data_IF_203857533457
#
_entry.id   IF_203857533457
#
_cell.length_a   1.000
_cell.length_b   1.000
_cell.length_c   1.000
_cell.angle_alpha   90.00
_cell.angle_beta   90.00
_cell.angle_gamma   90.00
#
_symmetry.space_group_name_H-M   'P 1'
#
loop_
_entity.id
_entity.type
_entity.pdbx_description
1 polymer ?
#
# COMPACT_ATOMS: atom_id res chain seq x y z
N UNK A 1 27.55 -13.13 -4.36
CA UNK A 1 27.28 -13.24 -5.59
C UNK A 1 25.39 -13.14 -5.81
N UNK A 2 24.67 -12.35 -6.29
CA UNK A 2 23.15 -12.17 -6.05
C UNK A 2 22.71 -12.85 -6.99
N UNK A 3 23.74 -13.51 -8.06
CA UNK A 3 23.16 -14.21 -9.55
C UNK A 3 23.36 -15.64 -8.97
N UNK A 4 23.92 -15.97 -7.87
CA UNK A 4 23.94 -17.58 -7.57
C UNK A 4 23.37 -18.21 -6.17
N UNK A 5 22.86 -19.06 -6.55
CA UNK A 5 22.47 -19.88 -4.79
C UNK A 5 21.21 -20.34 -4.62
N UNK A 6 21.11 -21.33 -3.43
CA UNK A 6 19.82 -21.75 -3.36
C UNK A 6 18.29 -20.86 -3.32
N UNK A 7 19.29 -19.73 -2.60
CA UNK A 7 17.74 -19.01 -2.41
C UNK A 7 17.12 -18.14 -3.85
N UNK A 8 17.83 -18.31 -4.73
CA UNK A 8 17.47 -18.02 -6.22
C UNK A 8 16.46 -18.82 -6.92
N UNK A 9 16.93 -21.00 -6.26
CA UNK A 9 15.30 -21.51 -6.84
C UNK A 9 14.52 -21.00 -5.88
N UNK A 10 14.64 -20.59 -5.01
CA UNK A 10 13.01 -20.56 -3.79
C UNK A 10 12.46 -19.20 -4.29
N UNK A 11 13.65 -18.41 -4.54
CA UNK A 11 12.69 -16.88 -5.20
C UNK A 11 11.92 -17.01 -6.88
N UNK A 12 12.82 -17.88 -7.82
CA UNK A 12 12.12 -18.53 -8.93
C UNK A 12 10.49 -19.51 -8.76
N UNK A 13 10.53 -20.23 -7.61
CA UNK A 13 9.00 -20.56 -7.67
C UNK A 13 8.01 -19.58 -6.85
N UNK A 14 8.51 -18.56 -6.00
CA UNK A 14 7.97 -17.48 -5.71
C UNK A 14 7.65 -16.47 -7.13
N UNK A 15 8.27 -16.60 -7.71
CA UNK A 15 8.24 -15.80 -9.08
C UNK A 15 6.99 -16.76 -10.26
N UNK A 16 7.54 -17.99 -10.58
CA UNK A 16 6.04 -19.11 -10.87
C UNK A 16 5.18 -18.66 -10.14
N UNK A 17 4.10 -18.80 -8.82
CA UNK A 17 3.91 -18.61 -7.94
C UNK A 17 2.50 -17.60 -7.93
N UNK A 18 3.10 -16.78 -8.34
CA UNK A 18 2.83 -15.47 -8.75
C UNK A 18 1.98 -15.38 -10.23
N UNK A 19 3.12 -15.67 -10.98
CA UNK A 19 2.93 -15.68 -12.56
C UNK A 19 1.54 -16.57 -12.91
N UNK A 20 0.99 -17.34 -11.76
CA UNK A 20 0.11 -18.60 -12.14
C UNK A 20 -1.40 -17.21 -12.16
N UNK A 21 -1.77 -16.43 -11.75
CA UNK A 21 -2.88 -15.39 -11.74
C UNK A 21 -3.30 -15.68 -10.21
N UNK A 22 -2.07 -15.81 -9.08
CA UNK A 22 -2.11 -15.90 -7.74
C UNK A 22 -2.18 -14.61 -7.30
N UNK A 23 -2.14 -13.52 -7.82
CA UNK A 23 -1.71 -11.92 -7.18
C UNK A 23 -3.62 -11.53 -7.18
N UNK A 24 -3.71 -10.56 -5.91
CA UNK A 24 -4.87 -10.22 -6.11
C UNK A 24 -5.23 -9.23 -7.48
N UNK A 25 -6.79 -9.58 -7.66
CA UNK A 25 -6.80 -8.83 -9.05
C UNK A 25 -8.63 -8.69 -9.05
N UNK A 26 -8.89 -7.76 -8.50
CA UNK A 26 -10.32 -7.08 -8.22
C UNK A 26 -10.52 -5.37 -8.31
N UNK A 27 -11.92 -5.15 -8.03
CA UNK A 27 -12.05 -3.70 -8.60
C UNK A 27 -11.51 -2.81 -7.52
N UNK A 28 -12.05 -3.22 -6.17
CA UNK A 28 -11.57 -2.83 -5.39
C UNK A 28 -9.81 -2.76 -4.74
N UNK A 29 -9.40 -3.45 -4.54
CA UNK A 29 -7.82 -3.74 -4.71
C UNK A 29 -7.09 -4.96 -5.48
N UNK A 30 -5.86 -4.45 -6.17
CA UNK A 30 -5.18 -5.75 -7.24
C UNK A 30 -3.52 -5.05 -6.63
N UNK A 31 -2.83 -6.16 -6.92
CA UNK A 31 -1.71 -5.97 -6.69
C UNK A 31 -0.78 -5.70 -7.90
N UNK A 32 0.08 -5.48 -8.24
CA UNK A 32 1.08 -5.69 -9.45
C UNK A 32 2.73 -5.76 -8.74
N UNK A 33 3.22 -6.76 -9.67
CA UNK A 33 4.63 -7.69 -9.75
C UNK A 33 5.38 -7.19 -10.49
N UNK A 34 6.43 -6.13 -10.67
CA UNK A 34 7.70 -6.30 -11.71
C UNK A 34 8.78 -6.68 -10.78
N UNK A 35 9.99 -7.61 -11.38
CA UNK A 35 10.80 -8.29 -11.67
C UNK A 35 12.43 -7.90 -12.03
N UNK A 36 12.98 -7.17 -11.14
CA UNK A 36 14.49 -6.91 -11.85
C UNK A 36 14.89 -7.95 -12.46
N UNK A 37 15.20 -7.31 -14.36
CA UNK A 37 15.37 -8.42 -15.38
C UNK A 37 16.90 -8.63 -15.16
N UNK A 38 17.73 -7.99 -14.24
CA UNK A 38 19.07 -8.20 -14.01
C UNK A 38 18.99 -8.81 -12.45
N UNK A 39 18.77 -8.64 -11.86
CA UNK A 39 18.35 -9.25 -10.17
C UNK A 39 16.88 -9.93 -9.58
N UNK A 40 17.26 -11.07 -10.05
CA UNK A 40 15.76 -11.50 -9.63
C UNK A 40 14.75 -11.58 -8.49
N UNK A 41 16.15 -11.11 -7.35
CA UNK A 41 15.95 -10.84 -6.01
C UNK A 41 15.29 -9.36 -5.59
N UNK A 42 15.51 -8.36 -6.15
CA UNK A 42 14.73 -7.29 -6.54
C UNK A 42 13.52 -6.85 -7.16
N UNK A 43 12.60 -7.04 -6.93
CA UNK A 43 11.02 -6.83 -7.45
C UNK A 43 10.35 -5.15 -6.63
N UNK A 44 9.67 -4.64 -7.53
CA UNK A 44 8.87 -3.59 -7.40
C UNK A 44 7.21 -3.93 -7.05
N UNK A 45 6.68 -3.85 -6.39
CA UNK A 45 5.47 -4.05 -6.03
C UNK A 45 4.73 -2.76 -6.41
N UNK A 46 3.42 -3.50 -6.29
CA UNK A 46 2.42 -1.98 -6.68
C UNK A 46 1.17 -2.04 -5.52
N UNK A 47 0.22 -1.90 -4.26
CA UNK A 47 -1.25 -2.27 -4.32
C UNK A 47 -2.09 -1.01 -4.40
N UNK A 48 -2.78 -0.98 -5.14
CA UNK A 48 -4.37 -0.20 -5.13
C UNK A 48 -4.91 0.02 -3.80
N UNK A 49 -5.12 0.84 -3.13
CA UNK A 49 -5.74 0.91 -2.07
C UNK A 49 -7.57 0.49 -2.41
N UNK A 50 -7.82 -0.11 -1.01
CA UNK A 50 -9.25 -0.61 -1.10
C UNK A 50 -10.03 -0.01 -0.83
N UNK A 51 -11.11 -0.35 -1.88
CA UNK A 51 -12.76 0.50 -1.16
C UNK A 51 -12.92 0.43 0.23
N UNK A 52 -13.76 1.38 0.35
CA UNK A 52 -14.02 2.04 1.74
C UNK A 52 -12.77 1.84 2.88
N UNK A 53 -11.60 2.32 2.61
CA UNK A 53 -10.30 2.54 3.58
C UNK A 53 -10.55 3.87 2.96
N UNK A 54 -9.30 4.78 4.00
CA UNK A 54 -8.91 5.92 3.63
C UNK A 54 -8.03 6.10 2.26
N UNK A 55 -7.51 4.63 1.79
CA UNK A 55 -6.65 5.01 0.88
C UNK A 55 -7.31 4.26 -0.70
N UNK A 56 -8.69 4.41 -0.27
CA UNK A 56 -9.41 4.07 -1.98
C UNK A 56 -8.93 4.54 -3.34
N UNK A 57 -8.38 3.43 -4.03
CA UNK A 57 -8.38 3.80 -5.31
C UNK A 57 -7.13 4.50 -5.51
N UNK A 58 -5.85 4.74 -4.49
CA UNK A 58 -4.57 4.96 -4.39
C UNK A 58 -3.35 4.45 -4.96
N UNK A 59 -2.64 4.38 -5.80
CA UNK A 59 -1.58 3.49 -5.88
C UNK A 59 -0.02 3.47 -4.95
N UNK A 60 0.03 2.41 -4.42
CA UNK A 60 1.16 2.32 -3.14
C UNK A 60 2.22 1.33 -3.74
N UNK A 61 3.32 1.81 -3.81
CA UNK A 61 4.48 1.04 -4.16
C UNK A 61 5.32 0.80 -3.07
N UNK A 62 5.88 -0.31 -3.12
CA UNK A 62 6.82 -1.40 -2.03
C UNK A 62 8.14 -1.55 -3.05
N UNK A 63 9.35 -1.54 -2.44
CA UNK A 63 10.39 -2.30 -2.91
C UNK A 63 10.81 -3.93 -2.17
N UNK A 64 11.17 -4.94 -2.80
CA UNK A 64 11.34 -6.10 -2.23
C UNK A 64 12.46 -6.57 -2.15
N UNK A 65 13.11 -7.06 -1.61
CA UNK A 65 14.61 -7.35 -1.62
C UNK A 65 14.35 -8.66 -0.69
N UNK A 66 15.33 -9.82 -1.63
CA UNK A 66 15.56 -11.51 -1.17
C UNK A 66 16.96 -11.61 -0.86
N UNK A 67 17.01 -11.49 0.43
CA UNK A 67 18.38 -11.76 0.76
C UNK A 67 18.98 -13.41 0.79
N UNK A 68 20.37 -13.14 0.63
CA UNK A 68 21.03 -14.60 0.34
C UNK A 68 20.29 -15.65 1.41
N UNK A 69 20.21 -15.42 2.42
CA UNK A 69 19.94 -16.26 3.70
C UNK A 69 18.05 -16.63 3.02
N UNK A 70 17.49 -16.17 2.12
CA UNK A 70 16.18 -16.52 1.93
C UNK A 70 15.80 -17.74 1.52
N UNK A 71 14.92 -18.92 2.34
CA UNK A 71 13.60 -18.28 2.89
C UNK A 71 14.31 -18.44 4.44
N UNK A 72 15.10 -18.60 4.93
CA UNK A 72 15.51 -18.95 6.00
C UNK A 72 14.88 -17.49 7.00
N UNK A 73 15.37 -15.92 5.97
CA UNK A 73 14.85 -15.16 6.36
C UNK A 73 14.05 -14.38 5.81
N UNK A 74 12.83 -13.88 6.02
CA UNK A 74 11.92 -13.07 5.17
C UNK A 74 12.78 -11.87 4.47
N UNK A 75 11.48 -11.91 3.37
CA UNK A 75 12.08 -10.39 2.68
C UNK A 75 12.39 -9.62 2.94
N UNK A 76 12.99 -8.43 2.77
CA UNK A 76 13.06 -6.80 3.51
C UNK A 76 12.15 -6.34 2.17
N UNK A 77 10.60 -5.68 3.22
CA UNK A 77 10.39 -4.73 2.29
C UNK A 77 10.41 -3.24 2.59
N UNK A 78 10.22 -2.00 1.60
CA UNK A 78 10.39 -0.84 1.90
C UNK A 78 9.17 -0.06 1.17
N UNK A 79 8.09 0.60 2.05
CA UNK A 79 7.27 1.16 1.35
C UNK A 79 8.13 2.22 0.66
N UNK A 80 8.03 3.31 -0.94
CA UNK A 80 8.08 3.97 -1.64
C UNK A 80 7.32 5.20 -1.53
N UNK A 81 5.67 4.87 -0.91
CA UNK A 81 5.13 6.20 -1.24
C UNK A 81 5.17 7.08 -0.29
N UNK A 82 5.72 7.31 0.49
CA UNK A 82 6.13 8.11 1.32
C UNK A 82 6.42 9.31 1.44
N UNK A 83 6.04 10.01 0.30
CA UNK A 83 6.14 11.47 -0.38
C UNK A 83 7.59 12.20 0.26
N UNK A 84 8.25 11.26 -0.01
CA UNK A 84 9.31 11.57 0.31
C UNK A 84 10.31 11.97 1.91
N UNK A 85 9.62 10.83 2.66
CA UNK A 85 9.68 10.82 3.96
C UNK A 85 8.73 11.93 4.85
N UNK A 86 8.14 12.34 4.35
CA UNK A 86 7.06 13.27 4.83
C UNK A 86 5.72 12.81 5.15
N UNK A 87 5.14 11.34 4.79
CA UNK A 87 4.06 11.08 5.38
C UNK A 87 4.22 9.46 5.77
N UNK A 88 3.96 9.33 6.96
CA UNK A 88 3.35 7.99 8.05
C UNK A 88 2.36 7.68 7.52
N UNK A 89 2.02 6.83 6.59
CA UNK A 89 0.73 6.27 5.88
C UNK A 89 -0.36 5.88 7.20
N UNK A 90 0.29 4.92 7.41
CA UNK A 90 -0.36 3.69 8.73
C UNK A 90 0.68 3.68 10.06
N UNK A 91 -0.07 3.25 11.11
CA UNK A 91 0.84 3.10 11.86
C UNK A 91 1.70 2.22 11.80
N UNK A 92 1.44 1.04 10.70
CA UNK A 92 2.61 0.22 10.38
C UNK A 92 3.71 0.25 9.02
N UNK A 93 3.31 1.71 8.65
CA UNK A 93 3.93 2.11 7.63
C UNK A 93 4.65 3.41 7.80
N UNK A 94 5.99 3.48 7.96
CA UNK A 94 6.45 4.43 8.40
C UNK A 94 7.23 5.21 7.11
N UNK A 95 7.83 6.93 7.99
CA UNK A 95 8.32 7.98 7.12
C UNK A 95 9.33 7.86 5.99
N UNK A 96 10.20 6.65 6.36
CA UNK A 96 11.52 6.14 6.39
C UNK A 96 11.26 4.79 5.29
N UNK A 97 9.65 4.47 5.47
CA UNK A 97 9.65 3.32 4.10
C UNK A 97 9.50 2.14 4.89
N UNK A 98 9.57 2.29 6.55
CA UNK A 98 9.72 0.72 7.27
C UNK A 98 8.09 0.02 7.53
N UNK A 99 8.33 -0.98 6.48
CA UNK A 99 6.39 -1.73 6.74
C UNK A 99 6.81 -2.42 8.01
N UNK A 100 5.70 -2.68 8.74
CA UNK A 100 5.58 -3.49 10.04
C UNK A 100 4.76 -4.38 9.64
N UNK A 101 5.22 -5.71 9.94
CA UNK A 101 4.31 -7.04 10.05
C UNK A 101 5.00 -8.34 10.38
N UNK A 102 4.64 -8.81 10.94
CA UNK A 102 4.70 -10.19 11.58
C UNK A 102 5.60 -10.97 10.71
N UNK A 103 4.78 -11.60 9.82
CA UNK A 103 5.56 -12.40 8.79
C UNK A 103 6.39 -11.57 8.23
N UNK A 104 6.72 -10.48 8.18
CA UNK A 104 8.34 -9.94 7.96
C UNK A 104 9.63 -9.62 9.43
N UNK A 105 8.78 -10.50 10.34
CA UNK A 105 9.91 -10.17 11.46
C UNK A 105 9.87 -8.86 12.35
N UNK A 106 9.49 -7.54 11.90
CA UNK A 106 8.80 -6.07 12.29
C UNK A 106 8.32 -6.12 12.95
N UNK A 107 7.22 -6.95 13.50
CA UNK A 107 6.44 -6.07 14.28
C UNK A 107 5.95 -7.70 15.26
N UNK A 108 5.14 -7.47 16.25
CA UNK A 108 5.19 -8.75 17.14
C UNK A 108 4.18 -9.58 16.69
N UNK A 109 3.64 -10.92 16.54
CA UNK A 109 2.85 -12.11 16.16
C UNK A 109 3.06 -13.00 16.75
N UNK A 110 1.81 -14.03 16.70
CA UNK A 110 1.27 -14.91 17.43
C UNK A 110 2.24 -15.98 17.21
N UNK A 111 1.84 -17.05 17.40
CA UNK A 111 1.65 -18.60 17.15
C UNK A 111 1.47 -18.56 16.17
N UNK A 112 2.68 -18.71 14.61
CA UNK A 112 1.75 -19.27 13.15
C UNK A 112 2.30 -17.84 12.21
N UNK A 113 2.29 -16.51 12.53
CA UNK A 113 1.89 -15.66 12.30
C UNK A 113 3.10 -14.85 12.26
N UNK A 114 3.99 -15.59 12.19
CA UNK A 114 5.54 -15.08 11.90
C UNK A 114 6.01 -15.64 11.14
N UNK A 115 7.24 -15.15 9.96
CA UNK A 115 8.04 -16.06 8.98
C UNK A 115 8.08 -17.52 9.31
N UNK A 116 7.78 -17.84 8.45
CA UNK A 116 7.96 -19.67 8.24
C UNK A 116 8.65 -20.11 6.92
N UNK A 117 9.97 -20.48 6.76
CA UNK A 117 10.69 -20.88 5.50
C UNK A 117 10.30 -21.82 5.11
N UNK A 118 9.42 -22.76 5.69
CA UNK A 118 8.68 -23.88 4.74
C UNK A 118 7.41 -23.48 4.39
N UNK A 119 6.71 -22.56 4.90
CA UNK A 119 5.30 -22.57 3.98
C UNK A 119 4.70 -20.85 4.00
N UNK A 120 5.54 -19.93 4.17
CA UNK A 120 5.59 -18.48 4.01
C UNK A 120 5.74 -18.15 2.68
N UNK A 121 5.25 -17.21 2.18
CA UNK A 121 5.23 -17.28 0.39
C UNK A 121 5.59 -15.13 0.43
N UNK A 122 5.52 -14.67 -0.73
CA UNK A 122 5.56 -12.97 -0.94
C UNK A 122 4.32 -13.33 -1.44
N UNK A 123 3.41 -14.01 -2.06
CA UNK A 123 1.96 -13.70 -1.68
C UNK A 123 1.24 -13.14 -0.52
N UNK A 124 1.72 -14.39 0.63
CA UNK A 124 0.90 -13.84 1.57
C UNK A 124 1.24 -12.82 2.47
N UNK A 125 2.33 -11.93 2.35
CA UNK A 125 3.10 -10.64 2.63
C UNK A 125 2.34 -9.62 2.05
N UNK A 126 2.26 -10.09 0.62
CA UNK A 126 1.44 -8.79 -0.22
C UNK A 126 -0.36 -9.08 0.27
N UNK A 127 -0.72 -10.06 0.85
CA UNK A 127 -2.34 -10.05 0.84
C UNK A 127 -2.65 -9.57 2.42
N UNK A 128 -1.43 -9.55 3.44
CA UNK A 128 -1.24 -9.14 4.45
C UNK A 128 -0.88 -7.69 4.59
N UNK A 129 -0.64 -7.30 3.67
CA UNK A 129 -0.05 -5.59 3.73
C UNK A 129 -1.68 -5.18 3.18
N UNK A 130 -2.40 -5.66 2.25
CA UNK A 130 -3.44 -5.22 1.66
C UNK A 130 -4.42 -5.39 2.85
N UNK A 131 -5.03 -6.45 3.30
CA UNK A 131 -5.73 -6.65 4.17
C UNK A 131 -5.61 -6.12 5.58
N UNK A 132 -3.91 -6.19 6.16
CA UNK A 132 -3.71 -5.30 7.60
C UNK A 132 -3.84 -4.67 7.67
N UNK A 133 -2.73 -3.69 6.88
CA UNK A 133 -2.25 -2.27 7.12
C UNK A 133 -3.48 -1.15 5.43
N UNK A 134 -3.57 -1.59 4.67
CA UNK A 134 -4.79 -0.80 3.96
C UNK A 134 -6.01 -0.78 4.14
N UNK A 135 -6.42 -0.73 5.65
CA UNK A 135 -7.69 -1.54 6.21
C UNK A 135 -8.50 -0.12 6.31
N UNK A 136 -9.69 -0.27 6.60
CA UNK A 136 -10.15 1.11 7.44
C UNK A 136 -10.22 1.41 8.78
N UNK A 137 -10.23 2.34 9.18
CA UNK A 137 -9.88 3.17 10.78
C UNK A 137 -8.57 2.94 11.06
N UNK A 138 -6.96 2.63 9.85
CA UNK A 138 -6.00 2.65 10.30
C UNK A 138 -5.32 3.09 11.52
N UNK A 139 -6.09 4.19 12.43
CA UNK A 139 -5.78 4.67 13.69
C UNK A 139 -5.68 3.03 14.59
N UNK A 140 -6.32 2.39 14.59
CA UNK A 140 -6.14 1.10 15.87
C UNK A 140 -5.36 0.03 15.44
N UNK A 141 -4.27 0.59 14.49
CA UNK A 141 -3.21 -0.82 14.02
C UNK A 141 -2.08 -0.05 14.86
N UNK A 142 -2.35 0.87 15.83
CA UNK A 142 -1.40 1.51 16.63
C UNK A 142 -1.55 0.70 18.00
N UNK A 143 -0.63 -0.15 18.53
CA UNK A 143 -0.59 -0.85 19.94
C UNK A 143 -1.17 -0.10 20.90
N UNK A 144 -2.63 -0.90 21.57
CA UNK A 144 -2.91 -0.52 22.78
C UNK A 144 -4.39 0.64 22.36
N UNK A 145 -4.00 0.80 21.35
CA UNK A 145 -5.64 1.46 21.07
C UNK A 145 -6.60 0.78 20.21
N UNK A 146 -6.53 -0.30 20.55
CA UNK A 146 -7.90 -1.33 20.41
C UNK A 146 -9.10 -1.17 21.38
N UNK A 147 -7.93 -0.71 22.87
CA UNK A 147 -9.00 -0.41 23.50
C UNK A 147 -10.16 0.59 23.76
N UNK A 148 -9.77 1.44 22.57
CA UNK A 148 -10.51 3.18 22.50
C UNK A 148 -11.79 2.60 21.76
N UNK A 149 -11.57 1.49 20.97
CA UNK A 149 -12.59 0.71 20.01
C UNK A 149 -14.31 0.61 19.89
N UNK A 150 -15.33 1.47 20.19
CA UNK A 150 -16.44 1.38 19.94
C UNK A 150 -16.68 2.61 20.98
N UNK A 151 -15.65 3.35 21.81
CA UNK A 151 -15.87 4.40 22.36
C UNK A 151 -15.83 5.82 21.28
N UNK A 152 -16.63 6.68 22.07
CA UNK A 152 -16.43 8.42 21.42
C UNK A 152 -15.07 8.99 21.00
N UNK A 153 -14.36 8.90 22.28
CA UNK A 153 -12.83 8.93 21.96
C UNK A 153 -12.18 8.71 21.21
N UNK A 154 -12.10 7.30 20.78
CA UNK A 154 -11.65 6.60 19.91
C UNK A 154 -12.25 6.83 18.51
N UNK A 155 -13.52 7.07 18.19
CA UNK A 155 -14.19 7.36 17.09
C UNK A 155 -13.74 8.35 16.66
N UNK A 156 -13.73 10.01 17.71
CA UNK A 156 -12.84 11.18 16.96
C UNK A 156 -11.26 11.10 16.68
N UNK A 157 -10.87 10.43 17.37
CA UNK A 157 -9.05 10.24 16.87
C UNK A 157 -9.11 9.77 15.88
N UNK A 158 -9.80 8.50 15.34
CA UNK A 158 -9.70 7.94 14.49
C UNK A 158 -10.57 8.65 13.09
N UNK A 159 -11.50 9.52 13.21
CA UNK A 159 -11.66 10.22 12.02
C UNK A 159 -11.01 11.47 11.74
N UNK A 160 -10.15 11.81 12.83
CA UNK A 160 -8.74 12.95 12.93
C UNK A 160 -7.75 11.74 11.75
N UNK A 161 -7.30 11.05 12.44
CA UNK A 161 -6.36 9.99 11.67
C UNK A 161 -6.63 10.26 10.04
N UNK A 162 -8.24 9.64 9.83
CA UNK A 162 -8.24 9.02 8.61
C UNK A 162 -8.57 10.13 7.66
N UNK A 163 -9.03 11.39 8.05
CA UNK A 163 -8.97 12.56 7.49
C UNK A 163 -7.36 12.75 7.02
N UNK A 164 -7.06 13.24 7.44
CA UNK A 164 -4.85 12.85 7.32
C UNK A 164 -4.32 11.89 6.35
N UNK A 165 -5.18 10.97 6.51
CA UNK A 165 -4.42 9.84 5.19
C UNK A 165 -4.87 9.90 3.92
N UNK A 166 -6.79 10.40 3.92
CA UNK A 166 -7.19 10.53 2.44
C UNK A 166 -6.22 12.09 2.20
N UNK A 167 -6.41 12.75 2.63
CA UNK A 167 -5.39 14.39 2.17
C UNK A 167 -4.40 13.97 1.53
N UNK A 168 -3.44 12.80 2.46
CA UNK A 168 -2.26 12.27 1.68
C UNK A 168 -2.46 11.22 0.55
N UNK A 169 -3.40 10.40 0.93
CA UNK A 169 -4.22 9.48 -0.58
C UNK A 169 -4.17 10.26 -1.71
N UNK A 170 -4.45 11.45 -1.59
CA UNK A 170 -4.70 11.97 -3.01
C UNK A 170 -3.73 12.86 -3.44
N UNK A 171 -3.10 13.01 -2.07
CA UNK A 171 -1.53 14.05 -2.92
C UNK A 171 -0.73 12.93 -2.91
N UNK A 172 -0.26 12.14 -2.35
CA UNK A 172 1.01 11.41 -2.98
C UNK A 172 0.94 9.77 -3.88
N UNK A 173 -0.48 9.33 -3.73
CA UNK A 173 -0.66 7.92 -3.75
C UNK A 173 -1.38 7.90 -4.98
N UNK A 174 -2.53 9.07 -5.05
CA UNK A 174 -2.84 9.76 -6.82
C UNK A 174 -2.08 10.59 -7.81
N UNK A 175 -2.34 11.78 -6.93
CA UNK A 175 -1.40 12.77 -7.89
C UNK A 175 0.09 12.80 -8.36
N UNK A 176 0.45 12.89 -7.24
CA UNK A 176 2.34 12.48 -7.11
C UNK A 176 2.07 11.04 -8.46
N UNK A 177 1.78 10.26 -8.43
CA UNK A 177 1.60 9.17 -9.17
C UNK A 177 1.36 9.37 -10.49
N UNK A 178 0.51 9.88 -10.85
CA UNK A 178 0.05 10.44 -12.50
C UNK A 178 1.26 11.41 -12.89
N UNK A 179 1.57 12.65 -12.10
CA UNK A 179 2.48 13.55 -12.03
C UNK A 179 3.94 12.69 -12.76
N UNK A 180 4.11 11.58 -11.67
CA UNK A 180 5.45 11.03 -11.83
C UNK A 180 5.38 9.17 -11.31
N UNK A 181 4.99 8.69 -12.25
CA UNK A 181 4.91 7.44 -12.09
C UNK A 181 6.15 6.59 -11.81
N UNK A 182 6.06 6.05 -11.11
CA UNK A 182 6.92 4.85 -10.69
C UNK A 182 7.26 4.13 -12.68
N UNK A 183 8.61 4.01 -12.84
CA UNK A 183 9.09 3.68 -14.03
C UNK A 183 7.94 2.39 -14.89
N UNK A 184 8.16 1.52 -12.98
CA UNK A 184 8.06 -0.08 -13.44
C UNK A 184 6.42 0.00 -13.55
N UNK A 185 5.65 0.32 -13.24
CA UNK A 185 4.54 0.73 -13.20
C UNK A 185 3.62 1.81 -14.02
N UNK A 186 4.38 2.25 -14.64
CA UNK A 186 3.49 4.10 -15.60
C UNK A 186 2.58 3.21 -16.21
N UNK A 187 2.56 2.58 -17.06
CA UNK A 187 0.81 2.02 -17.75
C UNK A 187 -0.15 1.59 -17.04
N UNK A 188 0.45 0.84 -16.14
CA UNK A 188 -0.83 0.07 -14.90
C UNK A 188 -1.35 1.68 -14.03
N UNK A 189 -0.48 2.41 -13.45
CA UNK A 189 -1.11 3.77 -12.97
C UNK A 189 -2.05 4.52 -13.84
N UNK A 190 -1.80 4.49 -15.27
CA UNK A 190 -2.19 5.75 -16.12
C UNK A 190 -3.61 4.27 -16.31
N UNK A 191 -3.64 3.41 -16.98
CA UNK A 191 -4.74 2.63 -16.86
C UNK A 191 -5.72 2.65 -15.98
N UNK A 192 -5.29 2.45 -14.51
CA UNK A 192 -6.44 1.98 -13.37
C UNK A 192 -6.82 3.43 -13.24
N UNK A 193 -6.36 4.71 -13.09
CA UNK A 193 -6.95 6.07 -13.00
C UNK A 193 -7.64 6.42 -13.66
N UNK A 194 -7.81 6.32 -15.27
CA UNK A 194 -8.71 6.08 -16.45
C UNK A 194 -9.70 5.59 -16.38
N UNK A 195 -9.60 4.10 -15.72
CA UNK A 195 -10.71 3.50 -15.54
C UNK A 195 -11.54 3.49 -13.99
N UNK A 196 -10.60 4.26 -12.92
CA UNK A 196 -10.95 4.61 -12.14
C UNK A 196 -11.58 6.04 -12.21
N UNK A 197 -11.63 6.88 -12.84
CA UNK A 197 -11.84 8.15 -12.87
C UNK A 197 -13.43 8.35 -12.23
N UNK A 198 -14.36 7.65 -12.41
CA UNK A 198 -15.87 7.95 -11.93
C UNK A 198 -16.25 7.77 -10.86
N UNK A 199 -15.47 6.60 -10.53
CA UNK A 199 -15.42 6.34 -9.04
C UNK A 199 -15.00 7.29 -8.13
N UNK A 200 -13.62 8.08 -8.61
CA UNK A 200 -12.59 9.17 -7.54
C UNK A 200 -13.20 10.09 -7.62
N UNK A 201 -14.03 10.50 -8.87
CA UNK A 201 -14.79 12.08 -8.63
C UNK A 201 -15.83 12.15 -8.07
N UNK A 202 -16.78 10.91 -8.51
CA UNK A 202 -18.01 10.24 -7.70
C UNK A 202 -18.30 9.79 -6.16
N UNK A 203 -17.94 8.88 -5.97
CA UNK A 203 -18.09 8.02 -4.68
C UNK A 203 -17.21 8.72 -3.51
N UNK A 204 -16.06 8.50 -4.04
CA UNK A 204 -14.76 8.77 -3.26
C UNK A 204 -14.64 10.32 -2.61
N UNK A 205 -15.08 11.14 -3.78
CA UNK A 205 -15.43 12.84 -3.70
C UNK A 205 -16.61 13.05 -2.71
N UNK A 206 -17.72 12.03 -2.94
CA UNK A 206 -18.80 12.89 -2.20
C UNK A 206 -18.17 12.05 -1.06
N UNK A 207 -17.59 10.92 -0.28
CA UNK A 207 -17.19 10.15 0.79
C UNK A 207 -16.58 11.20 1.50
N UNK A 208 -15.36 11.21 1.16
CA UNK A 208 -14.03 12.19 1.27
C UNK A 208 -14.51 13.74 1.55
N UNK A 209 -15.53 14.57 1.48
CA UNK A 209 -15.72 15.96 1.61
C UNK A 209 -16.85 15.80 2.04
N UNK A 210 -17.50 14.83 2.46
CA UNK A 210 -18.64 14.83 3.44
C UNK A 210 -18.62 15.12 5.09
N UNK A 211 -19.20 16.18 5.32
CA UNK A 211 -18.87 16.87 6.45
C UNK A 211 -17.50 17.64 6.56
N UNK A 212 -16.93 17.70 5.55
CA UNK A 212 -15.58 18.70 5.53
C UNK A 212 -16.00 20.14 5.61
N UNK A 213 -15.34 20.69 6.64
CA UNK A 213 -15.82 22.67 6.68
C UNK A 213 -14.11 23.17 6.83
N UNK A 214 -14.62 24.36 6.86
CA UNK A 214 -13.04 25.67 6.89
C UNK A 214 -11.88 25.31 6.03
N UNK A 215 -11.14 25.45 6.31
CA UNK A 215 -9.51 24.65 5.81
C UNK A 215 -9.47 23.53 5.11
N UNK A 216 -9.92 22.66 5.72
CA UNK A 216 -9.79 21.12 5.59
C UNK A 216 -10.53 21.10 3.99
N UNK A 217 -11.77 21.88 4.25
CA UNK A 217 -12.65 21.65 2.83
C UNK A 217 -11.84 22.26 1.91
N UNK A 218 -11.95 23.22 1.76
CA UNK A 218 -10.87 24.18 0.77
C UNK A 218 -9.31 23.32 0.33
N UNK A 219 -8.69 22.35 1.55
CA UNK A 219 -7.79 21.59 1.25
C UNK A 219 -7.94 20.20 0.42
N UNK A 220 -9.07 19.61 0.39
CA UNK A 220 -9.96 18.60 -0.01
C UNK A 220 -10.08 19.20 -1.64
N UNK A 221 -11.12 20.32 -1.67
CA UNK A 221 -11.18 20.56 -3.00
C UNK A 221 -10.49 20.97 -4.06
N UNK A 222 -9.39 21.72 -3.18
CA UNK A 222 -7.66 21.88 -3.80
C UNK A 222 -7.41 20.50 -5.00
N UNK A 223 -7.06 19.58 -3.65
CA UNK A 223 -6.61 18.61 -4.00
C UNK A 223 -7.43 17.18 -5.28
N UNK A 224 -8.93 17.38 -5.01
CA UNK A 224 -9.70 17.37 -6.18
C UNK A 224 -9.69 17.78 -7.19
N UNK A 225 -9.65 18.93 -6.91
CA UNK A 225 -9.51 19.98 -8.70
C UNK A 225 -8.04 19.72 -9.41
N UNK A 226 -7.36 19.16 -8.31
CA UNK A 226 -5.83 18.80 -9.16
C UNK A 226 -5.51 17.41 -9.54
N UNK A 227 -6.13 16.37 -9.20
CA UNK A 227 -6.52 15.38 -9.47
C UNK A 227 -7.60 15.01 -10.82
N UNK A 228 -8.07 16.00 -10.51
CA UNK A 228 -9.10 16.01 -11.98
C UNK A 228 -8.23 16.53 -13.42
N UNK A 229 -7.77 17.50 -12.80
CA UNK A 229 -7.00 18.23 -13.96
C UNK A 229 -5.66 17.00 -14.31
N UNK A 230 -5.19 16.53 -13.62
CA UNK A 230 -4.49 15.42 -14.03
C UNK A 230 -4.77 14.51 -14.59
N UNK A 231 -5.71 13.83 -14.31
CA UNK A 231 -6.94 12.51 -14.44
C UNK A 231 -7.29 13.58 -16.37
N UNK A 232 -7.67 14.58 -16.64
CA UNK A 232 -7.83 15.27 -17.70
C UNK A 232 -6.66 14.81 -18.64
N UNK A 233 -5.72 14.64 -18.23
CA UNK A 233 -4.25 13.97 -19.27
C UNK A 233 -4.18 12.97 -19.73
N UNK A 234 -4.89 11.77 -19.45
CA UNK A 234 -4.91 10.62 -19.46
C UNK A 234 -5.89 10.08 -20.78
#
# INVERSE_FOLDING_TARGET
>A
DLRSGPHISRVAKEIAGLAGGALPLNRSSSAFVRVDDAKSVIWSIMITGPEDTPYDGGCFVFDAFFPSGYPTHAPKIQFKTTGGGRWRANPNLYKDGKVCLSLLGTWQGGKGETWDPAVSTMLQVIVSIQSLILCPRPYFNEPGYERLIGTPEGKSKSDVYDAGVVENTLRWAMIESLKKPHPAFRDVIRRHFRLRKGHLLGPVRARWTEGATGERKARLDGLFKELEAELKKL
#
